data_IF_175433304425
#
_entry.id   IF_175433304425
#
_cell.length_a   1.000
_cell.length_b   1.000
_cell.length_c   1.000
_cell.angle_alpha   90.00
_cell.angle_beta   90.00
_cell.angle_gamma   90.00
#
_symmetry.space_group_name_H-M   'P 1'
#
loop_
_entity.id
_entity.type
_entity.pdbx_description
1 polymer ?
#
# COMPACT_ATOMS: atom_id res chain seq x y z
N UNK A 1 -35.69 -90.23 46.57
CA UNK A 1 -34.14 -91.01 46.69
C UNK A 1 -33.29 -90.00 46.19
N UNK A 2 -33.18 -89.20 47.37
CA UNK A 2 -32.06 -89.24 48.02
C UNK A 2 -30.68 -88.75 46.48
N UNK A 3 -29.89 -87.68 46.45
CA UNK A 3 -29.14 -87.19 47.76
C UNK A 3 -28.23 -86.26 46.95
N UNK A 4 -27.85 -85.74 48.43
CA UNK A 4 -26.83 -84.69 48.84
C UNK A 4 -25.59 -84.65 48.04
N UNK A 5 -25.09 -83.60 47.70
CA UNK A 5 -24.04 -82.97 48.56
C UNK A 5 -23.67 -81.56 48.11
N UNK A 6 -23.21 -80.88 49.19
CA UNK A 6 -22.31 -79.69 49.45
C UNK A 6 -20.98 -79.96 48.92
N UNK A 7 -21.00 -78.35 48.81
CA UNK A 7 -19.02 -77.68 49.29
C UNK A 7 -19.14 -76.88 48.25
N UNK A 8 -18.95 -75.46 48.93
CA UNK A 8 -17.82 -74.40 49.32
C UNK A 8 -17.49 -73.50 48.66
N UNK A 9 -17.65 -72.49 49.50
CA UNK A 9 -17.47 -70.80 49.40
C UNK A 9 -15.93 -70.96 48.40
N UNK A 10 -15.86 -70.17 47.61
CA UNK A 10 -14.92 -69.44 47.82
C UNK A 10 -15.20 -67.61 47.12
N UNK A 11 -15.39 -67.16 48.01
CA UNK A 11 -15.51 -65.60 47.48
C UNK A 11 -13.95 -64.67 46.99
N UNK A 12 -14.34 -64.01 46.04
CA UNK A 12 -13.24 -63.00 45.59
C UNK A 12 -14.32 -61.79 45.33
N UNK A 13 -13.86 -60.75 46.46
CA UNK A 13 -14.87 -59.60 46.09
C UNK A 13 -13.79 -58.84 44.99
N UNK A 14 -13.70 -58.39 44.04
CA UNK A 14 -13.38 -57.70 42.93
C UNK A 14 -14.09 -55.88 43.31
N UNK A 15 -12.53 -55.30 44.19
CA UNK A 15 -13.14 -54.05 43.97
C UNK A 15 -13.07 -53.37 42.54
N UNK A 16 -13.90 -52.79 43.08
CA UNK A 16 -13.97 -51.47 41.76
C UNK A 16 -13.52 -50.41 42.25
N UNK A 17 -12.34 -50.33 41.42
CA UNK A 17 -11.34 -49.44 41.37
C UNK A 17 -12.42 -48.14 39.98
N UNK A 18 -13.20 -47.13 41.10
CA UNK A 18 -13.55 -46.01 39.99
C UNK A 18 -12.17 -45.25 39.77
N UNK A 19 -12.00 -45.48 38.21
CA UNK A 19 -11.27 -44.31 37.35
C UNK A 19 -11.82 -43.07 37.34
N UNK A 20 -11.12 -41.74 37.67
CA UNK A 20 -11.78 -40.81 37.53
C UNK A 20 -11.93 -40.62 36.11
N UNK A 21 -12.71 -39.77 35.68
CA UNK A 21 -12.90 -39.36 34.35
C UNK A 21 -12.38 -37.93 33.99
N UNK A 22 -11.23 -37.95 33.92
CA UNK A 22 -10.38 -36.54 33.56
C UNK A 22 -11.29 -35.62 32.15
N UNK A 23 -12.69 -35.42 32.57
CA UNK A 23 -12.86 -34.33 31.33
C UNK A 23 -11.36 -33.33 31.11
N UNK A 24 -11.08 -33.91 29.93
CA UNK A 24 -10.13 -32.45 29.73
C UNK A 24 -10.95 -31.48 29.10
N UNK A 25 -10.90 -30.62 29.68
CA UNK A 25 -11.35 -28.90 29.39
C UNK A 25 -9.76 -28.39 28.35
N UNK A 26 -10.77 -28.86 26.73
CA UNK A 26 -10.06 -28.47 25.70
C UNK A 26 -9.49 -26.74 26.16
N UNK A 27 -8.61 -26.64 26.45
CA UNK A 27 -8.48 -24.44 26.18
C UNK A 27 -8.60 -24.40 24.96
N UNK A 28 -9.36 -24.37 24.34
CA UNK A 28 -9.26 -23.35 22.90
C UNK A 28 -8.12 -22.15 22.65
N UNK A 29 -7.48 -22.18 22.63
CA UNK A 29 -6.42 -21.10 22.79
C UNK A 29 -7.28 -20.57 21.36
N UNK A 30 -7.61 -19.00 21.89
CA UNK A 30 -8.03 -18.26 20.62
C UNK A 30 -7.38 -18.07 19.01
N UNK A 31 -7.27 -18.61 18.59
CA UNK A 31 -6.56 -18.80 16.86
C UNK A 31 -6.57 -16.99 16.78
N UNK A 32 -5.62 -16.50 17.37
CA UNK A 32 -5.67 -14.46 16.66
C UNK A 32 -4.88 -15.15 15.49
N UNK A 33 -6.22 -15.20 14.02
CA UNK A 33 -5.81 -14.86 12.87
C UNK A 33 -4.95 -13.71 13.10
N UNK A 34 -3.54 -14.04 12.62
CA UNK A 34 -2.42 -13.15 12.54
C UNK A 34 -2.71 -11.96 11.99
N UNK A 35 -3.08 -10.61 12.24
CA UNK A 35 -3.88 -9.66 11.01
C UNK A 35 -2.22 -9.59 10.02
N UNK A 36 -2.34 -9.66 8.32
CA UNK A 36 -1.51 -9.43 7.87
C UNK A 36 -1.30 -8.27 7.13
N UNK A 37 -0.48 -7.25 7.97
CA UNK A 37 -0.01 -6.05 7.23
C UNK A 37 0.64 -5.68 6.21
N UNK A 38 1.14 -7.17 5.54
CA UNK A 38 1.92 -7.13 3.91
C UNK A 38 1.22 -6.89 2.97
N UNK A 39 0.13 -6.86 2.91
CA UNK A 39 -0.80 -6.79 1.76
C UNK A 39 -2.24 -5.74 2.06
N UNK A 40 -2.57 -5.19 0.89
CA UNK A 40 -3.96 -4.52 0.28
C UNK A 40 -4.62 -4.99 -0.32
N UNK A 41 -5.66 -5.82 0.00
CA UNK A 41 -6.23 -6.68 -1.25
C UNK A 41 -5.30 -7.64 -1.72
N UNK A 42 -4.73 -8.19 -2.93
CA UNK A 42 -4.23 -8.96 -3.52
C UNK A 42 -3.00 -8.03 -4.21
N UNK A 43 -2.55 -6.59 -2.90
CA UNK A 43 -1.37 -6.45 -3.58
C UNK A 43 -0.67 -6.34 -2.46
N UNK A 44 0.84 -7.33 -2.72
CA UNK A 44 1.78 -7.51 -1.31
C UNK A 44 2.73 -6.29 -1.92
N UNK A 45 2.69 -5.87 -0.58
CA UNK A 45 3.89 -4.83 -0.41
C UNK A 45 5.90 -5.52 -0.18
N UNK A 46 6.50 -5.79 -1.25
CA UNK A 46 7.90 -5.89 -1.15
C UNK A 46 7.42 -6.09 -2.54
N UNK A 47 6.80 -6.91 -3.60
CA UNK A 47 6.05 -7.65 -4.47
C UNK A 47 7.14 -6.43 -5.74
N UNK A 48 7.35 -7.12 -7.04
CA UNK A 48 8.55 -6.74 -7.95
C UNK A 48 6.90 -5.75 -8.76
N UNK A 49 7.10 -5.10 -9.93
CA UNK A 49 6.79 -4.47 -10.41
C UNK A 49 5.87 -5.08 -11.53
N UNK A 50 6.55 -6.25 -12.10
CA UNK A 50 5.83 -6.87 -12.97
C UNK A 50 4.82 -7.91 -12.75
N UNK A 51 5.37 -8.57 -11.32
CA UNK A 51 3.76 -8.94 -10.87
C UNK A 51 3.00 -8.30 -10.16
N UNK A 52 2.99 -6.82 -9.40
CA UNK A 52 2.11 -6.23 -8.82
C UNK A 52 1.13 -6.08 -10.54
N UNK A 53 1.93 -5.27 -11.45
CA UNK A 53 0.98 -5.25 -12.81
C UNK A 53 -0.08 -6.64 -13.30
N UNK A 54 0.20 -7.44 -12.64
CA UNK A 54 -0.24 -8.69 -13.27
C UNK A 54 -1.59 -8.47 -12.28
N UNK A 55 -1.51 -8.18 -11.53
CA UNK A 55 -1.79 -8.94 -9.96
C UNK A 55 -3.29 -7.32 -10.26
N UNK A 56 -3.03 -6.04 -10.62
CA UNK A 56 -3.69 -4.85 -10.86
C UNK A 56 -3.95 -5.07 -12.09
N UNK A 57 -4.00 -5.60 -13.25
CA UNK A 57 -4.08 -6.12 -14.48
C UNK A 57 -4.29 -4.41 -15.18
N UNK A 58 -2.78 -4.16 -14.98
CA UNK A 58 -2.07 -2.78 -15.39
C UNK A 58 -1.31 -3.27 -16.65
N UNK A 59 -0.91 -2.50 -17.60
CA UNK A 59 -0.01 -2.30 -18.27
C UNK A 59 1.26 -1.59 -18.16
N UNK A 60 2.38 -2.36 -18.44
CA UNK A 60 3.64 -1.70 -18.17
C UNK A 60 4.09 -0.24 -18.57
N UNK A 61 2.89 0.26 -19.65
CA UNK A 61 3.00 1.64 -20.05
C UNK A 61 2.47 2.65 -19.12
N UNK A 62 1.52 1.67 -18.00
CA UNK A 62 1.43 2.76 -16.85
C UNK A 62 2.05 3.29 -15.97
N UNK A 63 3.23 2.43 -15.62
CA UNK A 63 4.02 2.62 -14.76
C UNK A 63 4.41 3.95 -14.87
N UNK A 64 4.70 4.59 -14.22
CA UNK A 64 5.48 6.07 -14.76
C UNK A 64 6.57 6.12 -13.76
N UNK A 65 8.30 6.28 -15.09
CA UNK A 65 9.02 6.52 -14.22
C UNK A 65 9.06 8.39 -13.81
N UNK A 66 9.05 8.45 -12.47
CA UNK A 66 8.89 9.91 -11.48
C UNK A 66 10.89 10.27 -11.40
N UNK A 67 11.80 9.39 -10.87
CA UNK A 67 13.07 9.41 -11.06
C UNK A 67 13.70 8.29 -11.56
N UNK A 68 14.92 8.78 -12.11
CA UNK A 68 15.97 7.34 -12.36
C UNK A 68 17.51 7.34 -11.84
N UNK A 69 17.30 8.55 -10.94
CA UNK A 69 18.52 8.46 -10.17
C UNK A 69 18.23 9.40 -9.16
N UNK A 70 19.03 8.88 -7.98
CA UNK A 70 20.14 8.38 -7.54
C UNK A 70 19.60 6.43 -7.66
N UNK A 71 18.25 6.59 -7.31
CA UNK A 71 17.92 5.20 -7.53
C UNK A 71 15.97 5.57 -8.56
N UNK A 72 15.79 4.24 -8.74
CA UNK A 72 14.42 4.28 -9.45
C UNK A 72 13.13 4.47 -9.00
N UNK A 73 12.99 5.13 -8.93
CA UNK A 73 11.45 5.56 -8.66
C UNK A 73 10.13 5.46 -9.74
N UNK A 74 9.54 4.51 -9.71
CA UNK A 74 8.12 4.59 -10.42
C UNK A 74 6.93 4.35 -9.27
N UNK A 75 5.95 4.79 -10.55
CA UNK A 75 4.86 5.33 -9.61
C UNK A 75 3.51 4.25 -10.56
N UNK A 76 2.21 3.71 -10.55
CA UNK A 76 1.17 2.70 -10.97
C UNK A 76 0.16 3.72 -10.45
N UNK A 77 -0.81 4.57 -11.20
CA UNK A 77 -2.19 4.85 -10.43
C UNK A 77 -2.66 3.65 -10.70
N UNK A 78 -3.47 3.14 -9.65
CA UNK A 78 -4.93 1.72 -9.97
C UNK A 78 -5.93 2.31 -9.32
N UNK A 79 -6.84 1.62 -10.13
CA UNK A 79 -8.49 1.97 -9.69
C UNK A 79 -8.82 0.84 -9.09
N UNK A 80 -8.65 -0.18 -8.66
CA UNK A 80 -9.47 -1.63 -7.83
C UNK A 80 -11.32 -1.20 -7.95
N UNK A 81 -11.41 -2.36 -8.74
CA UNK A 81 -13.09 -2.51 -9.27
C UNK A 81 -13.34 -3.54 -8.35
N UNK A 82 -14.22 -3.34 -7.32
CA UNK A 82 -14.72 -4.49 -6.70
C UNK A 82 -15.71 -5.36 -7.95
N UNK A 83 -15.26 -6.78 -7.62
CA UNK A 83 -16.41 -7.82 -8.23
C UNK A 83 -18.39 -6.98 -8.37
N UNK A 84 -18.85 -6.77 -9.62
CA UNK A 84 -19.91 -5.94 -9.99
C UNK A 84 -20.82 -4.59 -9.04
N UNK A 85 -19.61 -3.70 -8.98
CA UNK A 85 -19.95 -2.95 -8.46
C UNK A 85 -19.40 -2.06 -9.87
N UNK A 86 -20.58 -0.91 -10.69
CA UNK A 86 -20.32 -0.05 -11.17
C UNK A 86 -19.48 1.46 -10.63
N UNK A 87 -19.31 1.69 -9.81
CA UNK A 87 -18.78 2.65 -9.19
C UNK A 87 -17.95 2.44 -8.61
N UNK A 88 -16.16 3.27 -8.94
CA UNK A 88 -15.02 3.28 -8.25
C UNK A 88 -15.11 4.46 -6.93
N UNK A 89 -15.00 3.75 -6.44
CA UNK A 89 -15.03 4.10 -5.03
C UNK A 89 -13.42 4.91 -4.37
N UNK A 90 -12.52 3.90 -5.07
CA UNK A 90 -11.17 4.04 -4.84
C UNK A 90 -10.54 4.46 -5.79
N UNK A 91 -9.17 5.20 -5.62
CA UNK A 91 -7.89 4.97 -6.33
C UNK A 91 -6.70 5.14 -5.68
N UNK A 92 -5.90 4.29 -6.25
CA UNK A 92 -4.58 4.76 -5.37
C UNK A 92 -3.44 4.47 -6.16
N UNK A 93 -2.47 5.00 -5.79
CA UNK A 93 -0.74 4.98 -6.04
C UNK A 93 -0.23 4.35 -5.50
N UNK A 94 0.45 3.28 -6.15
CA UNK A 94 1.62 2.39 -6.32
C UNK A 94 3.30 2.89 -6.28
N UNK A 95 3.59 3.21 -5.05
CA UNK A 95 5.08 4.00 -5.51
C UNK A 95 5.99 2.50 -5.43
N UNK A 96 6.95 2.50 -6.30
CA UNK A 96 8.05 1.21 -6.73
C UNK A 96 9.52 2.23 -6.03
N UNK A 97 10.55 1.41 -5.12
CA UNK A 97 11.82 1.91 -5.01
C UNK A 97 12.20 0.37 -6.02
N UNK A 98 13.62 1.18 -6.60
CA UNK A 98 14.21 -0.09 -7.21
C UNK A 98 13.41 -1.20 -8.18
N UNK A 99 12.07 -1.20 -8.10
CA UNK A 99 11.26 -2.08 -8.83
C UNK A 99 10.34 -2.91 -7.71
N UNK A 100 10.81 -2.35 -6.53
CA UNK A 100 9.75 -2.88 -6.09
C UNK A 100 8.67 -2.31 -4.92
N UNK A 101 7.72 -2.91 -4.63
CA UNK A 101 6.36 -2.27 -4.10
C UNK A 101 6.44 -1.56 -2.64
N UNK A 102 7.04 -0.38 -2.27
CA UNK A 102 7.55 -0.06 -1.09
C UNK A 102 5.95 0.85 -0.04
N UNK A 103 5.05 1.62 -1.25
CA UNK A 103 4.12 2.27 -0.60
C UNK A 103 2.82 1.86 -1.64
N UNK A 104 1.78 2.16 -1.02
CA UNK A 104 0.56 1.53 -1.63
C UNK A 104 -0.74 3.01 -0.76
N UNK A 105 -0.76 3.92 -1.75
CA UNK A 105 -1.93 5.55 -0.99
C UNK A 105 -2.80 4.88 -1.72
N UNK A 106 -3.70 4.94 -0.85
CA UNK A 106 -5.33 4.81 -1.17
C UNK A 106 -6.12 5.81 -0.90
N UNK A 107 -6.79 6.81 -1.81
CA UNK A 107 -7.76 7.39 -1.67
C UNK A 107 -9.18 7.20 -1.73
N UNK A 108 -9.68 7.03 -1.07
CA UNK A 108 -11.38 7.08 -0.59
C UNK A 108 -12.01 8.09 -1.51
N UNK A 109 -12.70 7.79 -2.14
CA UNK A 109 -13.54 8.80 -2.58
C UNK A 109 -14.80 9.15 -2.13
N UNK A 110 -14.97 10.74 -2.29
CA UNK A 110 -16.10 11.21 -1.51
C UNK A 110 -17.50 10.93 -1.14
N UNK A 111 -18.29 10.45 -2.02
CA UNK A 111 -18.89 9.25 -2.15
C UNK A 111 -19.11 7.89 -1.13
N UNK A 112 -17.82 7.35 -1.50
CA UNK A 112 -17.82 6.14 -1.15
C UNK A 112 -17.54 6.37 0.55
N UNK A 113 -17.49 7.81 1.14
CA UNK A 113 -17.11 7.91 2.78
C UNK A 113 -18.42 8.87 2.92
N UNK A 114 -19.26 9.23 2.62
CA UNK A 114 -20.22 10.50 2.68
C UNK A 114 -20.99 9.70 3.97
N UNK A 115 -20.92 10.63 4.88
CA UNK A 115 -21.81 10.22 6.12
C UNK A 115 -20.87 9.45 7.10
N UNK A 116 -19.97 8.66 6.42
CA UNK A 116 -18.62 7.90 7.59
C UNK A 116 -18.21 8.76 8.18
N UNK A 117 -17.93 8.88 9.86
CA UNK A 117 -17.02 9.24 10.74
C UNK A 117 -15.72 8.65 10.76
N UNK A 118 -14.78 9.15 11.23
CA UNK A 118 -13.52 8.73 11.33
C UNK A 118 -13.31 7.21 12.32
N UNK A 119 -14.05 7.56 13.41
CA UNK A 119 -14.61 6.08 14.29
C UNK A 119 -14.87 5.13 13.07
N UNK A 120 -15.68 5.49 12.55
CA UNK A 120 -16.67 4.04 11.37
C UNK A 120 -15.76 3.34 10.32
N UNK A 121 -14.58 4.59 9.81
CA UNK A 121 -13.78 4.19 9.26
C UNK A 121 -12.24 2.93 10.10
N UNK A 122 -12.22 3.52 11.30
CA UNK A 122 -10.79 3.06 11.78
C UNK A 122 -11.77 1.52 12.59
N UNK A 123 -12.94 1.04 12.35
CA UNK A 123 -13.50 -0.03 12.87
C UNK A 123 -12.93 -0.91 11.97
N UNK A 124 -13.68 -0.13 10.62
CA UNK A 124 -13.63 -0.84 9.17
C UNK A 124 -12.69 -1.65 9.08
N UNK A 125 -11.41 -0.82 8.68
CA UNK A 125 -10.33 -1.09 8.85
C UNK A 125 -9.24 -1.98 9.71
N UNK A 126 -9.46 -2.08 11.03
CA UNK A 126 -9.41 -2.62 11.86
C UNK A 126 -10.24 -4.30 12.28
N UNK A 127 -10.94 -4.52 11.31
CA UNK A 127 -11.10 -5.72 11.01
C UNK A 127 -10.43 -6.18 10.01
N UNK A 128 -9.62 -5.66 9.47
CA UNK A 128 -8.53 -6.72 8.32
C UNK A 128 -7.57 -6.03 9.20
N UNK A 129 -6.79 -5.07 9.97
CA UNK A 129 -5.76 -5.20 10.35
C UNK A 129 -5.89 -5.26 11.99
N UNK A 130 -6.28 -5.26 12.44
CA UNK A 130 -6.76 -5.99 13.93
C UNK A 130 -6.80 -4.43 14.62
N UNK A 131 -6.21 -4.32 16.27
CA UNK A 131 -6.57 -3.36 16.82
C UNK A 131 -5.51 -2.23 15.89
N UNK A 132 -5.74 -0.79 16.01
CA UNK A 132 -5.40 0.42 15.82
C UNK A 132 -4.64 1.14 16.94
N UNK A 133 -3.76 1.87 16.62
CA UNK A 133 -3.15 2.64 18.04
C UNK A 133 -3.61 3.94 17.17
N UNK A 134 -3.52 5.09 18.16
CA UNK A 134 -4.74 5.81 18.15
C UNK A 134 -3.55 6.72 18.64
N UNK A 135 -3.32 8.13 17.54
CA UNK A 135 -2.46 9.67 18.47
C UNK A 135 -3.03 9.91 19.29
N UNK A 136 -2.77 9.83 20.43
CA UNK A 136 -2.87 10.89 21.58
C UNK A 136 -3.64 12.47 21.82
N UNK A 137 -2.73 13.19 20.64
CA UNK A 137 -3.70 14.13 20.13
C UNK A 137 -3.55 14.76 18.38
N UNK A 138 -4.35 14.93 17.44
CA UNK A 138 -3.84 15.12 16.15
C UNK A 138 -2.35 15.92 16.00
N UNK A 139 -1.78 14.47 15.31
CA UNK A 139 -0.31 14.83 14.54
C UNK A 139 -0.71 15.09 13.29
N UNK A 140 0.00 16.12 12.94
CA UNK A 140 -0.19 16.76 11.81
C UNK A 140 0.88 16.32 10.78
N UNK A 141 0.31 15.11 10.15
CA UNK A 141 1.57 14.21 9.09
C UNK A 141 2.44 15.72 8.82
N UNK A 142 4.02 15.21 8.47
CA UNK A 142 4.72 15.56 7.62
C UNK A 142 4.80 16.70 6.68
N UNK A 143 4.53 17.80 6.64
CA UNK A 143 4.46 18.48 5.32
C UNK A 143 4.48 18.15 3.95
N UNK A 144 3.88 17.39 3.09
CA UNK A 144 4.35 17.39 1.65
C UNK A 144 3.89 18.79 0.99
N UNK A 145 4.17 18.80 -0.01
CA UNK A 145 4.67 19.84 -1.11
C UNK A 145 3.67 21.25 -0.98
N UNK A 146 2.45 20.43 -0.38
CA UNK A 146 1.32 21.73 -0.47
C UNK A 146 1.12 21.83 1.11
N UNK A 147 0.62 22.78 1.71
CA UNK A 147 0.01 23.44 2.93
C UNK A 147 -1.01 22.34 3.36
N UNK A 148 -1.30 21.52 3.00
CA UNK A 148 -2.41 20.40 3.28
C UNK A 148 -1.93 20.09 4.63
N UNK A 149 -3.40 20.21 6.05
CA UNK A 149 -2.90 20.04 7.16
C UNK A 149 -3.49 18.50 6.47
N UNK A 150 -2.66 17.32 7.03
CA UNK A 150 -3.28 15.87 7.15
C UNK A 150 -3.29 15.67 8.42
N UNK A 151 -4.09 14.82 8.83
CA UNK A 151 -4.36 14.42 10.22
C UNK A 151 -4.03 13.11 10.55
N UNK A 152 -3.40 12.58 11.23
CA UNK A 152 -3.60 10.80 11.32
C UNK A 152 -4.40 11.08 12.45
N UNK A 153 -5.01 9.98 11.91
CA UNK A 153 -6.26 9.46 12.82
C UNK A 153 -6.60 8.07 13.42
N UNK A 154 -5.45 6.99 12.99
CA UNK A 154 -5.56 5.73 13.43
C UNK A 154 -4.11 5.45 12.58
N UNK A 155 -3.14 4.37 12.92
CA UNK A 155 -2.28 3.53 12.68
C UNK A 155 -1.98 2.22 13.13
N UNK A 156 -2.27 1.10 11.80
CA UNK A 156 -1.52 -0.35 12.07
C UNK A 156 -0.12 -0.56 12.02
N UNK A 157 0.53 -1.45 12.80
CA UNK A 157 1.81 -1.74 12.45
C UNK A 157 2.30 -2.76 13.18
N UNK A 158 3.32 -3.24 12.84
CA UNK A 158 4.32 -4.38 13.31
C UNK A 158 5.91 -3.80 12.86
N UNK A 159 6.39 -5.31 13.09
CA UNK A 159 8.05 -4.96 12.75
C UNK A 159 8.44 -4.44 11.57
N UNK A 160 7.66 -4.49 10.15
CA UNK A 160 7.99 -4.36 8.64
C UNK A 160 7.30 -3.66 7.64
N UNK A 161 5.70 -3.80 8.12
CA UNK A 161 4.65 -3.00 7.87
C UNK A 161 3.86 -1.88 8.85
N UNK A 162 3.78 -0.27 8.13
CA UNK A 162 2.65 0.24 9.18
C UNK A 162 1.35 0.54 7.85
N UNK A 163 0.42 0.79 8.16
CA UNK A 163 -0.72 1.35 7.73
C UNK A 163 -0.82 2.44 8.19
N UNK A 164 -1.57 3.55 7.71
CA UNK A 164 -1.44 5.09 7.98
C UNK A 164 -2.97 5.50 7.50
N UNK A 165 -3.93 5.44 8.32
CA UNK A 165 -5.47 6.20 7.89
C UNK A 165 -5.06 7.93 8.59
N UNK A 166 -5.59 8.46 6.96
CA UNK A 166 -4.91 10.03 7.16
C UNK A 166 -6.20 10.59 6.87
N UNK A 167 -6.95 11.86 7.25
CA UNK A 167 -8.04 12.76 6.87
C UNK A 167 -6.75 14.21 6.36
N UNK A 168 -7.21 14.44 5.12
CA UNK A 168 -7.44 15.44 4.31
C UNK A 168 -8.07 16.67 4.46
N UNK A 169 -8.01 18.09 4.81
CA UNK A 169 -8.72 18.55 4.67
C UNK A 169 -8.86 19.60 2.78
N UNK A 170 -8.36 19.11 1.76
CA UNK A 170 -8.69 19.38 0.47
C UNK A 170 -8.50 17.82 -0.15
N UNK A 171 -9.54 17.48 -0.96
CA UNK A 171 -9.43 16.66 -2.13
C UNK A 171 -10.31 15.39 -1.01
N UNK A 172 -9.91 13.96 -1.43
CA UNK A 172 -10.13 12.77 -1.11
C UNK A 172 -10.08 13.17 0.84
N UNK A 173 -11.29 13.07 1.37
CA UNK A 173 -11.51 13.55 2.60
C UNK A 173 -10.63 12.22 3.24
N UNK A 174 -10.49 10.81 3.31
CA UNK A 174 -9.51 10.14 4.32
C UNK A 174 -9.10 9.37 2.92
N UNK A 175 -7.43 8.83 3.35
CA UNK A 175 -6.58 8.47 2.51
C UNK A 175 -6.04 7.57 3.56
N UNK A 176 -5.38 6.36 2.81
CA UNK A 176 -4.98 5.02 3.94
C UNK A 176 -3.39 4.85 3.24
N UNK A 177 -2.59 5.26 3.95
CA UNK A 177 -1.06 4.66 3.32
C UNK A 177 -0.64 3.73 4.06
N UNK A 178 -0.44 2.46 2.96
CA UNK A 178 0.00 1.15 3.55
C UNK A 178 1.85 1.51 3.26
N UNK A 179 3.13 1.14 4.07
CA UNK A 179 4.11 1.01 3.87
C UNK A 179 5.16 -0.17 4.43
N UNK A 180 6.24 -0.31 3.63
CA UNK A 180 7.21 -1.35 3.79
C UNK A 180 8.61 -0.89 4.60
N UNK A 181 8.20 -0.61 5.83
CA UNK A 181 9.25 0.52 6.70
C UNK A 181 10.45 0.21 6.03
N UNK A 182 11.37 -1.03 6.28
CA UNK A 182 12.70 -1.79 5.24
C UNK A 182 12.73 -0.50 3.94
N UNK A 183 12.20 -0.23 3.52
CA UNK A 183 12.25 0.68 1.88
C UNK A 183 11.51 1.93 2.42
N UNK A 184 11.10 2.52 3.22
CA UNK A 184 10.48 3.75 3.31
C UNK A 184 11.29 5.02 3.20
N UNK A 185 12.70 4.46 4.25
CA UNK A 185 13.61 5.59 4.69
C UNK A 185 14.55 6.10 3.02
N UNK A 186 15.24 4.64 2.78
CA UNK A 186 16.06 4.84 1.43
C UNK A 186 15.04 5.06 0.30
N UNK A 187 13.88 4.83 0.01
CA UNK A 187 13.55 5.73 -0.95
C UNK A 187 12.98 7.14 -0.64
N UNK A 188 12.60 7.27 0.36
CA UNK A 188 12.72 9.15 0.99
C UNK A 188 13.92 9.89 0.40
N UNK A 189 14.89 9.35 1.34
CA UNK A 189 16.04 9.73 0.81
C UNK A 189 16.61 10.08 -0.95
N UNK A 190 16.18 9.20 -1.62
CA UNK A 190 16.53 8.68 -2.97
C UNK A 190 15.64 9.99 -3.85
N UNK A 191 14.58 10.11 -3.04
CA UNK A 191 13.57 11.18 -3.59
C UNK A 191 13.80 12.55 -3.54
N UNK A 192 14.23 13.00 -2.11
CA UNK A 192 14.82 14.11 -1.77
C UNK A 192 16.25 14.26 -2.55
N UNK A 193 17.08 13.52 -3.05
CA UNK A 193 18.53 13.77 -3.42
C UNK A 193 17.90 13.40 -5.16
N UNK A 194 17.10 13.09 -5.79
CA UNK A 194 16.73 13.41 -7.30
C UNK A 194 16.17 14.83 -7.31
N UNK A 195 15.41 15.37 -6.75
CA UNK A 195 14.58 16.79 -6.45
C UNK A 195 16.24 17.44 -6.60
N UNK A 196 17.23 17.35 -5.63
CA UNK A 196 18.39 18.03 -5.71
C UNK A 196 19.47 18.52 -7.15
N UNK A 197 19.11 17.17 -7.51
CA UNK A 197 19.83 16.91 -9.10
C UNK A 197 18.89 17.56 -10.22
N UNK A 198 18.09 17.26 -10.07
CA UNK A 198 17.16 18.15 -10.45
C UNK A 198 16.90 19.66 -11.18
N UNK A 199 17.21 20.26 -9.69
CA UNK A 199 17.65 21.86 -9.34
C UNK A 199 18.62 21.94 -9.63
N UNK A 200 19.87 21.37 -9.18
CA UNK A 200 21.21 21.68 -9.59
C UNK A 200 21.53 21.64 -11.70
N UNK A 201 20.35 20.53 -12.21
CA UNK A 201 20.63 20.41 -13.65
C UNK A 201 19.81 21.33 -14.44
N UNK A 202 18.64 21.65 -13.69
CA UNK A 202 17.90 22.98 -14.31
C UNK A 202 18.24 24.08 -15.29
N UNK A 203 19.17 24.77 -14.89
CA UNK A 203 20.31 25.83 -15.71
C UNK A 203 20.49 25.27 -17.06
N UNK A 204 21.12 24.03 -17.31
CA UNK A 204 21.92 23.38 -17.66
C UNK A 204 20.82 23.10 -19.13
N UNK A 205 19.83 22.46 -18.75
CA UNK A 205 18.82 21.76 -19.47
C UNK A 205 18.20 22.94 -20.08
N UNK A 206 17.96 24.16 -19.29
CA UNK A 206 17.66 24.87 -20.43
C UNK A 206 18.05 25.76 -21.69
N UNK A 207 18.94 25.75 -20.88
CA UNK A 207 20.50 26.65 -22.08
C UNK A 207 20.66 25.38 -23.64
N UNK A 208 20.75 24.01 -23.01
CA UNK A 208 20.48 23.26 -23.85
C UNK A 208 19.18 23.05 -24.65
N UNK A 209 18.18 23.12 -23.92
CA UNK A 209 16.97 23.24 -24.81
C UNK A 209 16.65 24.85 -25.68
N UNK A 210 17.03 26.00 -25.12
CA UNK A 210 17.74 27.59 -25.98
C UNK A 210 18.32 27.24 -27.00
N UNK A 211 19.32 26.34 -26.74
CA UNK A 211 20.36 26.00 -28.12
C UNK A 211 20.03 25.11 -29.52
N UNK A 212 19.11 24.47 -28.98
CA UNK A 212 18.50 23.28 -29.73
C UNK A 212 17.32 24.37 -30.89
N UNK A 213 16.46 25.07 -29.97
CA UNK A 213 15.48 26.15 -30.68
C UNK A 213 16.21 26.99 -31.14
N UNK A 214 17.35 27.68 -31.54
CA UNK A 214 17.65 28.18 -31.84
C UNK A 214 18.47 27.75 -33.15
N UNK A 215 19.17 26.54 -32.81
CA UNK A 215 19.70 25.83 -33.58
C UNK A 215 18.82 25.52 -35.05
N UNK A 216 17.21 25.18 -34.33
CA UNK A 216 16.55 24.34 -35.77
C UNK A 216 15.87 25.51 -36.22
N UNK A 217 15.75 26.61 -35.42
CA UNK A 217 15.34 28.65 -36.07
C UNK A 217 15.87 28.60 -37.29
N UNK A 218 16.83 28.64 -36.74
CA UNK A 218 18.67 29.07 -38.31
C UNK A 218 17.85 27.91 -38.99
N UNK A 219 18.32 26.91 -39.14
CA UNK A 219 18.15 26.03 -40.52
C UNK A 219 16.80 26.20 -40.65
N UNK A 220 15.31 26.14 -40.14
CA UNK A 220 14.66 27.08 -40.60
C UNK A 220 14.24 28.04 -41.86
N UNK A 221 15.06 28.91 -41.04
CA UNK A 221 15.42 30.30 -42.21
C UNK A 221 16.42 29.73 -42.83
N UNK A 222 17.22 29.41 -43.28
CA UNK A 222 18.39 29.22 -44.28
C UNK A 222 18.04 28.61 -45.50
N UNK A 223 16.81 26.95 -44.64
CA UNK A 223 15.83 25.95 -45.98
C UNK A 223 14.99 27.26 -46.18
N UNK A 224 13.91 28.13 -45.60
CA UNK A 224 13.65 29.43 -46.32
C UNK A 224 13.74 30.44 -47.02
N UNK A 225 15.26 30.73 -46.72
CA UNK A 225 16.45 31.48 -47.67
C UNK A 225 16.40 30.89 -49.07
N UNK A 226 16.80 29.54 -49.02
CA UNK A 226 17.24 29.15 -50.41
C UNK A 226 16.16 28.90 -51.16
N UNK A 227 14.91 28.86 -50.83
CA UNK A 227 13.53 28.47 -51.63
C UNK A 227 13.24 29.90 -52.14
N UNK A 228 13.22 30.93 -51.47
CA UNK A 228 12.60 32.07 -51.41
C UNK A 228 13.48 33.02 -52.44
N UNK A 229 14.99 32.89 -52.15
CA UNK A 229 15.66 33.87 -52.64
C UNK A 229 15.67 33.89 -54.29
N UNK A 230 15.52 32.69 -54.92
CA UNK A 230 15.44 32.35 -56.72
C UNK A 230 14.45 33.52 -57.16
N UNK A 231 13.38 33.53 -55.94
CA UNK A 231 11.58 34.17 -56.30
C UNK A 231 11.65 35.08 -55.91
N UNK A 232 12.62 35.86 -55.24
CA UNK A 232 12.83 37.34 -54.81
C UNK A 232 12.63 38.10 -56.33
N UNK A 233 11.83 39.00 -56.55
CA UNK A 233 11.58 39.64 -57.11
C UNK A 233 11.83 41.35 -57.08
N UNK A 234 12.53 42.27 -57.10
CA UNK A 234 12.05 43.49 -56.39
C UNK A 234 10.98 44.61 -57.28
#
# INVERSE_FOLDING_TARGET
MQGLNTMTNFGWTLSRSALPSFLGFGVMSPVTLANDLSKYRNLQLGTDLPTVLKQAGANPSQAKTIHRRPALIQELEWRPQPPGSSSQTEAAVLSFYSGQLFRIAINYDRSGTEGLTPDDLVEAISATYGIAARPPAPVKAAPGHYDDQEELLAQWQDSQYRFDLIRSSYGPTFKLVGVLKKLEAPAQAAIIEAARLDDKEAPQREADRIAKEDEAERARLEKARLVNKPKFRP
#
